data_IF_345229873656
#
_entry.id   IF_345229873656
#
_cell.length_a   1.000
_cell.length_b   1.000
_cell.length_c   1.000
_cell.angle_alpha   90.00
_cell.angle_beta   90.00
_cell.angle_gamma   90.00
#
_symmetry.space_group_name_H-M   'P 1'
#
loop_
_entity.id
_entity.type
_entity.pdbx_description
1 polymer ?
#
# COMPACT_ATOMS: atom_id res chain seq x y z
N UNK A 1 5.01 -12.55 13.19
CA UNK A 1 4.07 -12.41 12.17
C UNK A 1 4.49 -11.17 11.61
N UNK A 2 4.71 -10.46 10.34
CA UNK A 2 4.36 -9.35 9.96
C UNK A 2 3.52 -9.10 9.66
N UNK A 3 3.43 -7.57 9.49
CA UNK A 3 2.11 -7.33 8.52
C UNK A 3 2.27 -6.37 7.13
N UNK A 4 1.56 -6.33 6.85
CA UNK A 4 1.77 -5.36 5.35
C UNK A 4 0.37 -5.31 4.89
N UNK A 5 0.36 -3.94 4.38
CA UNK A 5 -0.33 -2.58 3.78
C UNK A 5 -0.15 -2.51 2.51
N UNK A 6 -0.68 -2.75 1.65
CA UNK A 6 -0.29 -2.67 0.02
C UNK A 6 -1.54 -1.51 -0.13
N UNK A 7 -1.64 -0.01 -0.56
CA UNK A 7 -1.83 0.68 -0.48
C UNK A 7 -2.15 1.62 -2.43
N UNK A 8 -3.10 1.69 -2.62
CA UNK A 8 -2.79 2.12 -4.01
C UNK A 8 -2.75 4.07 -3.91
N UNK A 9 -2.21 4.70 -4.40
CA UNK A 9 -2.33 6.44 -4.11
C UNK A 9 -3.40 6.57 -4.80
N UNK A 10 -3.82 7.89 -3.92
CA UNK A 10 -5.39 8.16 -4.22
C UNK A 10 -5.49 8.67 -5.56
N UNK A 11 -6.88 9.10 -5.59
CA UNK A 11 -6.96 9.64 -8.01
C UNK A 11 -6.56 11.22 -7.90
N UNK A 12 -5.61 10.70 -9.06
CA UNK A 12 -4.71 12.13 -9.05
C UNK A 12 -5.71 12.39 -10.73
N UNK A 13 -5.06 13.76 -11.51
CA UNK A 13 -5.39 14.75 -12.49
C UNK A 13 -5.28 13.11 -13.78
N UNK A 14 -6.17 13.53 -14.43
CA UNK A 14 -5.57 12.89 -16.05
C UNK A 14 -4.35 13.28 -16.49
N UNK A 15 -3.53 12.54 -17.10
CA UNK A 15 -2.21 12.63 -18.33
C UNK A 15 -3.00 13.93 -19.19
N UNK A 16 -1.88 14.60 -19.02
CA UNK A 16 -2.21 15.98 -20.48
C UNK A 16 -0.94 15.80 -20.60
N UNK A 17 -1.04 15.49 -22.29
CA UNK A 17 0.09 15.40 -23.21
C UNK A 17 1.10 16.59 -23.46
N UNK A 18 2.58 16.28 -23.36
CA UNK A 18 2.97 17.28 -22.84
C UNK A 18 3.71 17.69 -20.87
N UNK A 19 2.98 17.02 -20.01
CA UNK A 19 3.57 16.86 -19.24
C UNK A 19 4.16 15.95 -18.52
N UNK A 20 4.54 15.29 -17.32
CA UNK A 20 5.08 14.00 -16.97
C UNK A 20 4.38 13.21 -15.96
N UNK A 21 3.60 12.16 -16.38
CA UNK A 21 2.98 11.27 -15.80
C UNK A 21 3.68 11.37 -14.34
N UNK A 22 4.68 11.31 -13.78
CA UNK A 22 4.98 11.12 -12.10
C UNK A 22 4.91 12.54 -11.61
N UNK A 23 4.12 13.85 -12.32
CA UNK A 23 4.14 14.93 -11.71
C UNK A 23 2.61 15.28 -11.70
N UNK A 24 1.63 14.30 -11.82
CA UNK A 24 0.27 14.75 -11.38
C UNK A 24 -0.44 14.50 -10.47
N UNK A 25 -0.79 15.91 -9.92
CA UNK A 25 -0.82 15.51 -8.35
C UNK A 25 -2.31 15.46 -8.25
N UNK A 26 -2.68 15.03 -7.05
CA UNK A 26 -4.08 14.75 -6.94
C UNK A 26 -5.25 15.56 -6.79
N UNK A 27 -6.50 14.95 -7.49
CA UNK A 27 -7.82 15.70 -7.39
C UNK A 27 -8.25 15.95 -6.19
N UNK A 28 -9.31 16.71 -6.00
CA UNK A 28 -10.25 16.79 -4.61
C UNK A 28 -10.51 15.88 -4.25
N UNK A 29 -11.36 15.04 -5.39
CA UNK A 29 -11.73 13.80 -5.18
C UNK A 29 -11.03 12.94 -4.38
N UNK A 30 -9.84 12.99 -4.80
CA UNK A 30 -8.74 12.55 -4.80
C UNK A 30 -7.83 12.45 -3.07
N UNK A 31 -8.02 13.65 -2.59
CA UNK A 31 -7.75 14.15 -1.36
C UNK A 31 -8.76 13.49 0.06
N UNK A 32 -10.03 13.80 -0.50
CA UNK A 32 -11.16 13.08 0.22
C UNK A 32 -10.59 12.00 0.53
N UNK A 33 -10.89 10.96 -0.58
CA UNK A 33 -10.70 9.45 -0.52
C UNK A 33 -9.45 8.83 0.53
N UNK A 34 -8.47 9.88 0.25
CA UNK A 34 -6.83 9.57 1.07
C UNK A 34 -7.50 9.80 2.60
N UNK A 35 -8.27 11.00 2.71
CA UNK A 35 -8.35 11.02 4.17
C UNK A 35 -9.59 9.89 4.54
N UNK A 36 -10.52 9.37 3.85
CA UNK A 36 -11.38 8.23 4.37
C UNK A 36 -10.48 7.27 4.52
N UNK A 37 -9.27 7.03 3.61
CA UNK A 37 -8.38 5.98 4.15
C UNK A 37 -7.55 6.04 4.92
N UNK A 38 -7.05 7.15 5.26
CA UNK A 38 -6.43 7.18 6.86
C UNK A 38 -7.31 7.34 7.81
N UNK A 39 -8.78 7.64 8.10
CA UNK A 39 -9.36 7.57 9.09
C UNK A 39 -10.08 5.87 9.34
N UNK A 40 -9.79 4.98 7.91
CA UNK A 40 -9.61 3.69 8.48
C UNK A 40 -8.52 3.12 8.79
N UNK A 41 -7.45 3.43 8.26
CA UNK A 41 -6.20 3.01 8.95
C UNK A 41 -5.75 3.21 10.19
N UNK A 42 -6.10 4.28 10.64
CA UNK A 42 -5.81 5.09 12.32
C UNK A 42 -7.00 3.87 13.00
N UNK A 43 -7.63 3.50 12.75
CA UNK A 43 -8.64 1.66 13.93
C UNK A 43 -8.20 0.86 13.47
N UNK A 44 -7.08 0.33 12.77
CA UNK A 44 -5.98 -0.94 12.45
C UNK A 44 -5.41 -1.31 13.27
N UNK A 45 -5.00 -2.49 13.54
CA UNK A 45 -4.06 -2.95 14.96
C UNK A 45 -3.43 -4.36 13.95
N UNK A 46 -2.39 -4.73 13.98
CA UNK A 46 -1.22 -3.25 14.19
C UNK A 46 -1.16 -2.36 13.31
N UNK A 47 -0.81 -0.88 13.56
CA UNK A 47 -0.76 0.04 13.12
C UNK A 47 0.90 0.22 12.90
N UNK A 48 0.98 0.99 11.17
CA UNK A 48 2.00 0.95 10.99
C UNK A 48 3.19 1.78 11.29
N UNK A 49 4.24 1.47 10.89
CA UNK A 49 5.65 1.55 11.76
C UNK A 49 6.40 2.49 11.20
N UNK A 50 6.32 1.87 9.39
CA UNK A 50 7.02 2.44 8.76
C UNK A 50 6.20 2.68 7.08
N UNK A 51 5.89 3.63 6.83
CA UNK A 51 5.30 3.95 5.57
C UNK A 51 6.07 4.23 4.25
N UNK A 52 6.16 3.34 3.47
CA UNK A 52 7.09 3.55 1.95
C UNK A 52 6.64 3.64 0.98
N UNK A 53 6.79 4.62 -0.26
CA UNK A 53 5.65 5.41 -0.91
C UNK A 53 6.92 5.47 -1.84
N UNK A 54 6.14 5.75 -3.67
CA UNK A 54 7.03 6.06 -4.41
C UNK A 54 7.32 7.37 -4.96
N UNK A 55 7.80 7.69 -5.42
CA UNK A 55 8.65 9.79 -5.76
C UNK A 55 7.38 10.09 -6.32
N UNK A 56 6.83 9.67 -7.33
CA UNK A 56 5.88 10.34 -7.88
C UNK A 56 4.53 11.01 -7.22
N UNK A 57 4.22 12.52 -7.04
CA UNK A 57 4.12 13.56 -6.67
C UNK A 57 2.33 12.72 -6.41
N UNK A 58 1.60 12.54 -6.85
CA UNK A 58 0.25 11.36 -5.99
C UNK A 58 0.84 10.42 -5.17
N UNK A 59 1.43 9.72 -4.94
CA UNK A 59 1.94 9.29 -3.85
C UNK A 59 2.32 9.26 -2.09
N UNK A 60 2.94 10.81 -3.04
CA UNK A 60 3.75 11.97 -1.73
C UNK A 60 2.27 12.15 -1.36
N UNK A 61 1.59 13.06 -2.03
CA UNK A 61 0.65 13.46 -1.30
C UNK A 61 -0.65 12.46 -0.89
N UNK A 62 -0.82 11.60 -1.09
CA UNK A 62 -1.62 10.24 -0.74
C UNK A 62 -0.84 10.10 0.89
N UNK A 63 1.00 9.52 0.49
CA UNK A 63 1.84 9.68 2.13
C UNK A 63 1.24 10.70 3.00
N UNK A 64 1.15 11.67 2.45
CA UNK A 64 1.21 12.88 3.39
C UNK A 64 -0.17 13.59 4.34
N UNK A 65 -1.14 12.63 3.48
CA UNK A 65 -2.09 12.49 4.13
C UNK A 65 -2.47 11.94 5.11
N UNK A 66 -2.01 10.25 4.50
CA UNK A 66 -2.04 9.26 5.51
C UNK A 66 -1.20 9.16 7.19
N UNK A 67 -0.10 9.93 6.74
CA UNK A 67 0.65 10.07 7.53
C UNK A 67 -0.18 11.17 8.72
N UNK A 68 -0.82 11.59 8.78
CA UNK A 68 -1.85 12.37 9.63
C UNK A 68 -2.19 11.78 10.71
N UNK A 69 -2.84 10.83 10.36
CA UNK A 69 -3.32 9.44 11.70
C UNK A 69 -2.32 8.53 12.13
N UNK A 70 -1.20 8.36 11.93
CA UNK A 70 -0.13 7.83 12.11
C UNK A 70 0.34 8.55 13.38
N UNK A 71 1.08 7.55 14.58
CA UNK A 71 1.83 7.91 15.68
C UNK A 71 3.14 8.72 15.46
N UNK A 72 3.72 9.74 16.22
CA UNK A 72 4.81 10.24 15.58
C UNK A 72 6.15 9.53 15.92
N UNK A 73 5.83 8.34 16.01
CA UNK A 73 6.74 7.47 16.51
C UNK A 73 7.21 6.80 15.02
N UNK A 74 6.28 6.60 13.53
CA UNK A 74 6.22 5.90 12.42
C UNK A 74 7.26 6.49 11.74
N UNK A 75 7.53 6.26 10.90
CA UNK A 75 9.13 6.73 9.60
C UNK A 75 8.42 6.20 7.69
N UNK A 76 8.88 7.79 7.95
CA UNK A 76 8.31 7.67 6.32
C UNK A 76 9.58 7.83 5.38
N UNK A 77 9.42 6.86 4.03
CA UNK A 77 10.26 6.33 2.96
C UNK A 77 9.90 6.93 1.71
N UNK A 78 10.55 7.93 0.90
CA UNK A 78 10.29 7.75 0.18
C UNK A 78 11.08 7.24 -0.87
N UNK A 79 11.02 6.30 -2.02
CA UNK A 79 11.88 5.40 -3.49
C UNK A 79 11.00 5.45 -3.87
N UNK A 80 12.30 5.81 -5.25
CA UNK A 80 12.27 6.20 -6.29
C UNK A 80 11.58 4.59 -6.89
N UNK A 81 12.67 3.44 -6.51
CA UNK A 81 12.36 2.04 -6.97
C UNK A 81 11.27 1.87 -6.65
N UNK A 82 10.47 2.16 -5.87
CA UNK A 82 8.51 1.80 -5.80
C UNK A 82 7.85 2.44 -7.16
N UNK A 83 8.27 3.41 -8.14
CA UNK A 83 7.39 3.79 -8.73
C UNK A 83 7.40 2.92 -10.52
N UNK A 84 6.66 2.73 -10.75
CA UNK A 84 5.50 1.64 -11.49
C UNK A 84 6.35 0.28 -11.22
N UNK A 85 6.83 0.20 -9.79
CA UNK A 85 7.37 -1.21 -9.36
C UNK A 85 6.52 -2.31 -9.89
N UNK A 86 6.86 -2.98 -10.70
CA UNK A 86 6.55 -4.56 -10.60
C UNK A 86 6.99 -5.19 -9.89
N UNK A 87 5.86 -6.65 -9.28
CA UNK A 87 5.75 -7.63 -8.35
C UNK A 87 7.32 -7.89 -7.70
N UNK A 88 7.99 -8.49 -8.53
CA UNK A 88 9.39 -8.79 -8.36
C UNK A 88 10.07 -7.91 -7.88
N UNK A 89 10.21 -6.35 -7.81
CA UNK A 89 10.73 -5.70 -7.32
C UNK A 89 10.07 -5.24 -6.02
N UNK A 90 8.83 -5.13 -6.18
CA UNK A 90 7.85 -4.73 -4.87
C UNK A 90 8.59 -6.01 -3.50
N UNK A 91 8.76 -7.42 -4.30
CA UNK A 91 8.90 -8.53 -3.59
C UNK A 91 10.26 -8.53 -3.25
N UNK A 92 11.31 -7.77 -4.05
CA UNK A 92 13.04 -7.88 -3.47
C UNK A 92 12.60 -6.72 -2.32
N UNK A 93 12.21 -5.49 -2.94
CA UNK A 93 12.09 -4.66 -1.80
C UNK A 93 12.02 -4.92 -0.25
N UNK A 94 11.10 -5.82 -0.15
CA UNK A 94 10.58 -6.15 1.30
C UNK A 94 11.50 -6.80 1.79
N UNK A 95 12.48 -7.78 1.46
CA UNK A 95 13.39 -8.58 1.65
C UNK A 95 14.22 -7.55 2.51
N UNK A 96 14.53 -6.30 2.27
CA UNK A 96 15.45 -5.23 2.67
C UNK A 96 15.28 -4.39 3.89
N UNK A 97 13.71 -4.84 4.37
CA UNK A 97 13.32 -3.86 5.57
C UNK A 97 14.04 -4.54 6.89
N UNK A 98 13.97 -3.71 7.77
CA UNK A 98 14.30 -4.17 9.69
C UNK A 98 13.67 -5.08 9.92
N UNK A 99 13.93 -5.80 10.56
CA UNK A 99 13.00 -6.64 11.44
C UNK A 99 12.63 -6.46 12.46
N UNK A 100 12.96 -5.12 12.95
CA UNK A 100 12.23 -4.84 14.49
C UNK A 100 10.83 -4.39 13.98
N UNK A 101 10.54 -4.02 12.56
CA UNK A 101 9.65 -3.72 12.17
C UNK A 101 8.28 -4.53 11.93
N UNK A 102 7.76 -4.58 12.41
CA UNK A 102 6.41 -5.66 12.52
C UNK A 102 5.39 -5.41 10.99
N UNK A 103 5.03 -3.82 11.26
CA UNK A 103 3.97 -3.67 10.22
C UNK A 103 4.38 -2.18 9.63
N UNK A 104 4.69 -2.67 8.26
CA UNK A 104 4.50 -1.58 7.46
C UNK A 104 3.66 -1.37 5.92
N UNK A 105 3.39 -0.13 5.69
CA UNK A 105 2.93 -0.07 5.03
C UNK A 105 3.43 0.69 2.95
N UNK A 106 3.09 0.16 2.14
CA UNK A 106 3.60 0.54 0.85
C UNK A 106 2.50 1.26 -0.05
N UNK A 107 2.71 2.43 -0.29
CA UNK A 107 1.76 3.24 -1.06
C UNK A 107 2.43 3.33 -2.71
N UNK A 108 1.96 2.73 -3.61
CA UNK A 108 2.31 2.58 -4.77
C UNK A 108 1.10 2.32 -5.72
N UNK A 109 1.42 2.13 -7.09
CA UNK A 109 1.07 1.77 -8.16
C UNK A 109 0.38 0.33 -8.76
N UNK A 110 -0.75 0.36 -10.02
CA UNK A 110 -0.74 -0.92 -10.28
C UNK A 110 0.10 -0.97 -11.53
N UNK A 111 -0.30 -2.37 -12.34
CA UNK A 111 -0.53 -3.18 -11.54
C UNK A 111 0.66 -3.99 -10.52
N UNK A 112 1.45 -3.65 -9.91
CA UNK A 112 2.47 -4.43 -9.26
C UNK A 112 1.68 -4.67 -7.99
N UNK A 113 0.99 -3.97 -7.35
CA UNK A 113 0.65 -3.76 -6.06
C UNK A 113 -0.56 -5.06 -5.91
N UNK A 114 -1.35 -5.00 -6.94
CA UNK A 114 -1.99 -6.15 -6.87
C UNK A 114 -1.51 -8.01 -7.19
N UNK A 115 -0.77 -7.75 -7.95
CA UNK A 115 0.28 -8.50 -8.53
C UNK A 115 0.94 -9.36 -7.35
N UNK A 116 1.29 -8.21 -7.02
CA UNK A 116 2.00 -8.87 -5.21
C UNK A 116 1.40 -9.18 -4.04
N UNK A 117 0.14 -9.27 -4.28
CA UNK A 117 -1.20 -9.70 -3.28
C UNK A 117 -1.46 -10.61 -3.47
N UNK A 118 -1.62 -10.94 -5.12
CA UNK A 118 -1.90 -12.30 -5.32
C UNK A 118 -1.45 -13.30 -5.22
N UNK A 119 0.25 -12.71 -5.39
CA UNK A 119 1.74 -13.79 -5.59
C UNK A 119 1.93 -14.08 -3.90
N UNK A 120 1.62 -13.54 -2.86
CA UNK A 120 1.56 -13.70 -1.01
C UNK A 120 0.51 -14.41 -0.80
N UNK A 121 -0.71 -14.24 -1.21
CA UNK A 121 -1.72 -14.78 -0.73
C UNK A 121 -2.03 -16.10 -0.93
N UNK A 122 -2.06 -16.67 -0.01
CA UNK A 122 -2.68 -18.28 0.15
C UNK A 122 -3.97 -18.44 0.50
N UNK A 123 -4.23 -17.75 1.94
CA UNK A 123 -5.40 -17.82 2.73
C UNK A 123 -6.59 -16.54 2.12
N UNK A 124 -7.50 -16.63 3.49
CA UNK A 124 -8.84 -15.34 3.73
C UNK A 124 -9.13 -15.28 4.61
N UNK A 125 -9.21 -14.38 5.31
CA UNK A 125 -10.38 -13.92 6.41
C UNK A 125 -11.40 -14.23 6.27
N UNK A 126 -12.61 -14.14 7.09
CA UNK A 126 -13.89 -14.51 6.51
C UNK A 126 -14.42 -13.82 5.93
N UNK A 127 -15.02 -13.80 4.38
CA UNK A 127 -15.35 -12.97 3.36
C UNK A 127 -14.60 -11.97 2.52
N UNK A 128 -13.22 -12.60 2.77
CA UNK A 128 -12.66 -12.05 1.74
C UNK A 128 -11.73 -12.55 0.29
N UNK A 129 -12.37 -13.93 -0.13
CA UNK A 129 -12.02 -14.55 -0.92
C UNK A 129 -12.56 -14.41 -2.10
N UNK A 130 -13.18 -12.55 -1.94
CA UNK A 130 -13.38 -12.41 -3.34
C UNK A 130 -12.90 -11.23 -3.40
N UNK A 131 -12.05 -10.86 -2.87
CA UNK A 131 -11.29 -9.55 -2.77
C UNK A 131 -10.38 -9.64 -4.20
N UNK A 132 -9.65 -10.11 -4.12
CA UNK A 132 -8.56 -10.16 -5.36
C UNK A 132 -8.92 -10.05 -6.45
N UNK A 133 -10.16 -10.67 -7.04
CA UNK A 133 -11.28 -10.58 -7.92
C UNK A 133 -11.45 -9.05 -8.22
N UNK A 134 -11.23 -8.42 -7.42
CA UNK A 134 -12.18 -7.15 -7.47
C UNK A 134 -10.77 -6.09 -8.25
N UNK A 135 -11.15 -5.10 -8.67
CA UNK A 135 -10.69 -3.95 -9.13
C UNK A 135 -9.85 -3.42 -7.97
N UNK A 136 -8.63 -2.92 -8.11
CA UNK A 136 -7.50 -2.72 -6.90
C UNK A 136 -8.07 -0.76 -7.32
N UNK A 137 -9.20 -0.01 -7.01
CA UNK A 137 -8.88 1.52 -7.23
C UNK A 137 -8.03 2.19 -6.80
N UNK A 138 -8.14 3.37 -7.06
CA UNK A 138 -6.94 4.40 -6.10
C UNK A 138 -7.80 4.52 -4.76
N UNK A 139 -6.70 4.89 -3.93
CA UNK A 139 -6.87 5.08 -2.21
C UNK A 139 -7.80 3.52 -1.97
N UNK A 140 -7.60 2.37 -2.67
CA UNK A 140 -7.40 0.74 -2.07
C UNK A 140 -6.77 0.55 -0.98
N UNK A 141 -7.15 -0.23 -0.13
CA UNK A 141 -5.84 -0.62 0.40
C UNK A 141 -5.88 -2.49 0.49
N UNK A 142 -5.22 -3.33 1.04
CA UNK A 142 -5.17 -4.48 1.39
C UNK A 142 -4.17 -4.69 2.27
N UNK A 143 -5.08 -5.20 3.58
CA UNK A 143 -4.38 -5.80 4.96
C UNK A 143 -3.70 -7.48 4.88
N UNK A 144 -2.65 -7.70 4.93
CA UNK A 144 -1.73 -8.75 4.77
C UNK A 144 -1.27 -9.46 6.04
N UNK A 145 -1.51 -10.17 6.61
CA UNK A 145 -0.67 -10.86 7.73
C UNK A 145 0.59 -12.09 6.95
N UNK A 146 1.89 -11.85 7.15
CA UNK A 146 2.84 -12.64 7.06
C UNK A 146 2.79 -13.88 8.26
N UNK A 147 3.23 -14.87 7.60
CA UNK A 147 3.89 -15.82 8.24
C UNK A 147 4.91 -15.74 8.39
N UNK A 148 5.86 -15.17 8.50
CA UNK A 148 7.34 -15.04 8.55
C UNK A 148 7.88 -14.25 10.16
N UNK A 149 9.05 -14.20 10.31
CA UNK A 149 9.81 -13.55 11.43
C UNK A 149 10.36 -13.06 11.09
N UNK A 150 10.98 -12.74 9.75
CA UNK A 150 11.80 -11.85 9.40
C UNK A 150 11.70 -11.26 7.97
N UNK A 151 11.96 -10.47 7.49
CA UNK A 151 11.42 -9.72 6.02
C UNK A 151 11.85 -10.55 4.63
N UNK A 152 13.46 -11.12 5.05
CA UNK A 152 14.06 -11.87 4.24
C UNK A 152 13.13 -13.38 4.05
N UNK A 153 12.32 -13.87 4.50
CA UNK A 153 11.86 -15.05 4.71
C UNK A 153 10.12 -14.82 3.91
N UNK A 154 10.01 -13.42 3.31
CA UNK A 154 9.12 -12.99 2.60
C UNK A 154 9.11 -14.15 1.28
N UNK A 155 7.83 -14.42 0.75
CA UNK A 155 7.88 -15.40 -0.53
C UNK A 155 6.33 -15.32 -1.17
N UNK A 156 6.63 -16.41 -2.12
CA UNK A 156 5.16 -16.31 -2.61
C UNK A 156 4.15 -17.36 -1.58
N UNK A 157 3.01 -17.02 -1.83
CA UNK A 157 2.05 -17.92 -0.68
C UNK A 157 2.63 -18.03 0.91
N UNK A 158 3.16 -16.96 0.94
CA UNK A 158 3.16 -16.85 2.91
C UNK A 158 2.15 -15.78 3.86
N UNK A 159 1.35 -15.23 2.86
CA UNK A 159 0.37 -14.33 3.72
C UNK A 159 -0.82 -14.74 3.62
N UNK A 160 -1.95 -14.36 4.33
CA UNK A 160 -3.15 -14.17 4.58
C UNK A 160 -3.99 -12.83 4.35
N UNK A 161 -4.74 -12.70 3.83
CA UNK A 161 -5.15 -11.62 3.53
C UNK A 161 -6.29 -10.99 4.53
N UNK A 162 -6.29 -10.18 5.55
CA UNK A 162 -7.02 -9.85 6.58
C UNK A 162 -7.82 -8.95 6.48
N UNK A 163 -7.56 -7.87 5.74
CA UNK A 163 -8.69 -6.85 5.52
C UNK A 163 -8.76 -5.94 4.25
N UNK A 164 -9.63 -5.74 3.92
CA UNK A 164 -9.91 -4.76 2.88
C UNK A 164 -10.67 -3.21 2.25
N UNK A 165 -9.46 -2.46 2.39
CA UNK A 165 -10.51 -1.14 2.27
C UNK A 165 -11.03 -0.54 0.83
N UNK A 166 -12.58 -0.37 0.51
CA UNK A 166 -13.17 -0.02 -0.53
C UNK A 166 -13.27 1.61 -1.01
N UNK A 167 -12.42 2.30 -1.41
CA UNK A 167 -12.95 3.79 -1.53
C UNK A 167 -13.84 4.48 -2.19
N UNK A 168 -14.64 2.90 -3.13
CA UNK A 168 -15.93 3.45 -3.76
C UNK A 168 -16.96 3.22 -2.99
N UNK A 169 -16.91 2.85 -1.63
CA UNK A 169 -17.85 2.11 -0.68
C UNK A 169 -18.71 3.43 0.00
#
# INVERSE_FOLDING_TARGET
MKYLYLIRHAKSEPFIEGTEDHDRKLTNKGEQRASNLASWLSKKTPIIQELHFSSSIRTVQTADIVSRVLPETFLKFEDTKLYGARNEVLLDYLTFIDDKTDCIGIIGHQPGLKELAISLIINYAEGMDKVLNKNFSTSNAISIGLNIKRWDQISNRTGILIDYYDSKK
#
